data_IF_929202025850
#
_entry.id   IF_929202025850
#
_cell.length_a   1.000
_cell.length_b   1.000
_cell.length_c   1.000
_cell.angle_alpha   90.00
_cell.angle_beta   90.00
_cell.angle_gamma   90.00
#
_symmetry.space_group_name_H-M   'P 1'
#
loop_
_entity.id
_entity.type
_entity.pdbx_description
1 polymer ?
#
# COMPACT_ATOMS: atom_id res chain seq x y z
N UNK A 1 -43.60 42.54 29.61
CA UNK A 1 -43.56 41.41 31.02
C UNK A 1 -42.71 40.45 31.20
N UNK A 2 -42.16 40.77 32.27
CA UNK A 2 -41.15 39.78 32.80
C UNK A 2 -40.23 38.69 32.53
N UNK A 3 -39.24 38.45 33.03
CA UNK A 3 -37.93 39.36 33.42
C UNK A 3 -36.82 38.57 33.29
N UNK A 4 -35.65 38.99 32.68
CA UNK A 4 -34.39 38.59 33.29
C UNK A 4 -33.74 38.08 34.55
N UNK A 5 -32.88 37.19 34.52
CA UNK A 5 -31.86 36.72 34.82
C UNK A 5 -30.92 35.45 34.80
N UNK A 6 -29.49 36.33 34.85
CA UNK A 6 -28.88 35.01 34.59
C UNK A 6 -28.19 34.93 35.72
N UNK A 7 -27.08 33.70 36.36
CA UNK A 7 -25.91 33.71 37.03
C UNK A 7 -24.80 32.27 36.43
N UNK A 8 -24.10 32.78 35.92
CA UNK A 8 -22.27 32.73 36.19
C UNK A 8 -22.26 31.87 37.07
N UNK A 9 -21.16 30.98 36.04
CA UNK A 9 -20.06 30.00 36.45
C UNK A 9 -19.13 30.61 37.53
N UNK A 10 -18.93 29.69 38.62
CA UNK A 10 -17.07 29.59 39.36
C UNK A 10 -17.31 28.40 39.73
N UNK A 11 -15.60 27.87 39.18
CA UNK A 11 -14.93 27.03 39.37
C UNK A 11 -14.42 26.58 41.15
N UNK A 12 -14.34 25.51 41.15
CA UNK A 12 -13.39 24.77 41.89
C UNK A 12 -13.65 23.43 43.09
N UNK A 13 -12.91 22.10 43.02
CA UNK A 13 -11.69 22.18 43.29
C UNK A 13 -11.76 20.51 43.14
N UNK A 14 -9.82 19.92 43.68
CA UNK A 14 -9.84 18.64 43.08
C UNK A 14 -9.76 17.86 44.62
N UNK A 15 -9.77 16.91 44.39
CA UNK A 15 -9.08 15.36 45.69
C UNK A 15 -10.03 14.09 45.71
N UNK A 16 -9.24 13.22 44.77
CA UNK A 16 -9.88 11.96 45.08
C UNK A 16 -8.51 11.13 45.69
N UNK A 17 -9.10 10.97 47.36
CA UNK A 17 -7.96 9.93 47.94
C UNK A 17 -8.47 8.86 48.27
N UNK A 18 -7.80 7.92 47.68
CA UNK A 18 -8.19 6.41 48.61
C UNK A 18 -8.96 5.97 49.78
N UNK A 19 -9.79 5.11 49.68
CA UNK A 19 -9.76 4.03 50.91
C UNK A 19 -10.17 2.62 50.07
N UNK A 20 -9.72 1.68 50.41
CA UNK A 20 -9.64 0.31 49.94
C UNK A 20 -10.72 -0.74 50.01
N UNK A 21 -10.78 -1.83 49.13
CA UNK A 21 -11.57 -2.90 49.30
C UNK A 21 -10.91 -4.11 49.01
N UNK A 22 -10.78 -5.02 50.15
CA UNK A 22 -9.72 -6.46 50.21
C UNK A 22 -10.69 -7.33 49.32
N UNK A 23 -9.44 -8.15 48.38
CA UNK A 23 -10.02 -9.57 48.71
C UNK A 23 -10.87 -10.21 47.92
N UNK A 24 -10.53 -10.06 46.29
CA UNK A 24 -11.18 -11.44 45.90
C UNK A 24 -9.91 -11.86 44.82
N UNK A 25 -8.80 -12.50 45.69
CA UNK A 25 -8.34 -12.73 44.21
C UNK A 25 -8.58 -14.23 43.44
N UNK A 26 -8.96 -14.06 42.09
CA UNK A 26 -9.01 -14.68 41.23
C UNK A 26 -8.24 -16.08 41.45
N UNK A 27 -8.78 -17.49 41.49
CA UNK A 27 -8.08 -18.84 41.53
C UNK A 27 -7.04 -18.79 40.21
N UNK A 28 -5.47 -18.54 41.04
CA UNK A 28 -4.75 -18.57 39.96
C UNK A 28 -4.55 -20.05 39.44
N UNK A 29 -5.02 -19.61 38.29
CA UNK A 29 -4.24 -21.22 37.18
C UNK A 29 -2.90 -20.51 37.23
N UNK A 30 -1.87 -21.53 37.65
CA UNK A 30 -0.77 -21.50 37.33
C UNK A 30 -0.16 -21.16 36.29
N UNK A 31 -0.07 -19.94 35.95
CA UNK A 31 0.94 -19.64 34.94
C UNK A 31 1.65 -20.27 34.58
N UNK A 32 1.56 -21.00 33.29
CA UNK A 32 2.74 -22.10 32.92
C UNK A 32 3.97 -21.72 32.99
N UNK A 33 4.94 -22.63 33.41
CA UNK A 33 6.40 -21.83 33.02
C UNK A 33 6.72 -21.34 32.00
N UNK A 34 7.10 -20.04 31.49
CA UNK A 34 7.30 -19.11 30.29
C UNK A 34 8.51 -20.38 29.54
N UNK A 35 8.08 -20.83 28.47
CA UNK A 35 8.99 -21.46 27.64
C UNK A 35 10.26 -20.26 27.09
N UNK A 36 11.07 -21.09 26.92
CA UNK A 36 12.72 -20.38 26.39
C UNK A 36 12.15 -19.15 25.31
N UNK A 37 11.02 -19.76 24.37
CA UNK A 37 10.60 -18.74 23.19
C UNK A 37 9.68 -17.67 23.90
N UNK A 38 9.29 -17.28 24.81
CA UNK A 38 8.43 -16.57 25.58
C UNK A 38 9.31 -15.71 26.32
N UNK A 39 10.68 -16.41 27.17
CA UNK A 39 11.75 -15.61 27.65
C UNK A 39 12.49 -14.76 26.49
N UNK A 40 12.62 -15.19 25.44
CA UNK A 40 13.78 -14.65 24.78
C UNK A 40 12.09 -13.43 23.80
N UNK A 41 11.33 -13.40 23.50
CA UNK A 41 10.38 -12.42 23.40
C UNK A 41 10.40 -11.63 24.15
N UNK A 42 10.24 -11.91 25.49
CA UNK A 42 9.89 -10.80 26.14
C UNK A 42 11.72 -10.54 26.68
N UNK A 43 12.55 -11.16 26.52
CA UNK A 43 14.20 -10.14 26.69
C UNK A 43 14.27 -9.27 25.24
N UNK A 44 13.49 -9.47 24.04
CA UNK A 44 13.57 -8.84 23.30
C UNK A 44 13.11 -7.51 23.49
N UNK A 45 11.18 -7.56 23.42
CA UNK A 45 10.62 -6.15 23.74
C UNK A 45 11.24 -5.18 25.11
N UNK A 46 11.69 -5.92 26.22
CA UNK A 46 12.94 -5.57 27.10
C UNK A 46 14.03 -4.39 26.57
N UNK A 47 14.87 -5.14 25.27
CA UNK A 47 15.71 -4.56 24.92
C UNK A 47 15.35 -3.51 23.65
N UNK A 48 14.54 -3.94 23.11
CA UNK A 48 13.76 -2.52 22.30
C UNK A 48 13.38 -1.22 23.10
N UNK A 49 12.77 -1.33 24.34
CA UNK A 49 12.48 -0.52 25.06
C UNK A 49 13.69 0.41 25.95
N UNK A 50 14.76 -0.20 26.25
CA UNK A 50 15.75 0.10 26.62
C UNK A 50 17.25 -0.73 26.22
N UNK A 51 17.93 -0.70 24.93
CA UNK A 51 19.11 -1.00 25.03
C UNK A 51 20.09 -1.24 25.32
N UNK A 52 20.82 -2.21 25.81
CA UNK A 52 22.32 -2.51 26.48
C UNK A 52 22.62 -3.81 26.55
N UNK A 53 23.71 -3.97 26.77
CA UNK A 53 24.84 -4.95 26.07
C UNK A 53 24.65 -6.44 27.45
N UNK A 54 23.79 -5.99 28.02
CA UNK A 54 23.26 -6.91 29.49
C UNK A 54 22.19 -7.84 28.86
N UNK A 55 21.43 -6.99 28.12
CA UNK A 55 19.81 -7.53 27.33
C UNK A 55 20.39 -8.51 26.33
N UNK A 56 21.28 -7.48 25.06
CA UNK A 56 22.03 -8.10 24.14
C UNK A 56 22.27 -9.65 23.96
N UNK A 57 23.63 -9.93 25.20
CA UNK A 57 23.78 -11.27 25.84
C UNK A 57 23.03 -12.18 26.36
N UNK A 58 21.79 -11.57 26.85
CA UNK A 58 20.85 -12.26 27.79
C UNK A 58 20.14 -12.88 26.17
N UNK A 59 19.75 -12.19 25.40
CA UNK A 59 19.20 -12.56 23.98
C UNK A 59 19.65 -13.95 23.28
N UNK A 60 21.15 -13.54 23.12
CA UNK A 60 22.24 -14.29 22.30
C UNK A 60 22.07 -15.69 23.05
N UNK A 61 22.14 -15.74 24.22
CA UNK A 61 22.50 -16.85 25.57
C UNK A 61 21.20 -17.81 25.41
N UNK A 62 19.72 -16.96 25.39
CA UNK A 62 18.42 -18.05 25.00
C UNK A 62 18.46 -18.65 23.50
N UNK A 63 18.87 -17.85 22.61
CA UNK A 63 19.61 -18.15 21.26
C UNK A 63 19.90 -19.53 21.19
N UNK A 64 21.17 -19.29 21.75
CA UNK A 64 22.30 -20.74 22.31
C UNK A 64 21.59 -21.65 22.86
N UNK A 65 20.44 -21.40 23.55
CA UNK A 65 19.94 -22.79 24.34
C UNK A 65 18.31 -23.15 23.53
N UNK A 66 18.81 -22.94 21.97
CA UNK A 66 17.46 -23.20 21.55
C UNK A 66 16.11 -22.58 21.58
N UNK A 67 16.20 -21.33 21.87
CA UNK A 67 14.96 -20.85 21.57
C UNK A 67 14.82 -20.35 19.96
N UNK A 68 13.15 -20.47 20.31
CA UNK A 68 12.79 -20.36 18.23
C UNK A 68 12.93 -18.64 18.53
N UNK A 69 13.12 -17.95 17.51
CA UNK A 69 13.39 -16.75 17.33
C UNK A 69 12.23 -16.43 16.51
N UNK A 70 11.35 -17.41 15.87
CA UNK A 70 10.29 -17.93 14.95
C UNK A 70 9.53 -18.32 15.39
N UNK A 71 8.06 -18.08 15.91
CA UNK A 71 7.13 -18.78 16.00
C UNK A 71 5.39 -18.22 16.05
N UNK A 72 4.41 -19.37 15.90
CA UNK A 72 3.05 -19.23 15.92
C UNK A 72 2.99 -18.53 16.84
N UNK A 73 2.16 -17.27 17.21
CA UNK A 73 1.56 -16.67 18.05
C UNK A 73 0.18 -17.67 18.62
N UNK A 74 0.87 -18.02 20.24
CA UNK A 74 -0.05 -18.71 21.09
C UNK A 74 -1.91 -18.59 20.56
N UNK A 75 -2.47 -19.12 20.69
CA UNK A 75 -4.12 -19.18 20.59
C UNK A 75 -5.02 -18.33 21.22
N UNK A 76 -4.58 -18.01 22.77
CA UNK A 76 -4.67 -17.27 23.48
C UNK A 76 -4.63 -15.78 23.19
N UNK A 77 -3.82 -15.45 22.41
CA UNK A 77 -3.58 -13.94 22.43
C UNK A 77 -4.39 -13.21 20.93
N UNK A 78 -5.36 -12.41 21.16
CA UNK A 78 -6.09 -11.65 19.83
C UNK A 78 -5.03 -10.11 20.13
N UNK A 79 -3.72 -10.36 19.61
CA UNK A 79 -3.17 -8.62 19.57
C UNK A 79 -1.79 -8.75 19.13
N UNK A 80 -1.16 -7.88 20.03
CA UNK A 80 0.27 -7.75 19.98
C UNK A 80 0.92 -8.24 20.47
N UNK A 81 0.11 -8.96 22.10
CA UNK A 81 0.94 -10.01 22.66
C UNK A 81 1.40 -11.46 22.37
N UNK A 82 2.49 -11.94 23.03
CA UNK A 82 2.59 -13.22 22.75
C UNK A 82 3.13 -13.05 20.99
N UNK A 83 3.91 -12.22 20.27
CA UNK A 83 4.20 -12.43 19.16
C UNK A 83 5.94 -12.90 19.86
N UNK A 84 6.45 -13.63 18.76
CA UNK A 84 7.50 -13.51 18.67
C UNK A 84 8.89 -12.81 18.48
N UNK A 85 9.68 -13.14 19.21
CA UNK A 85 11.24 -11.97 18.98
C UNK A 85 11.41 -11.98 17.52
N UNK A 86 11.18 -12.16 16.60
CA UNK A 86 11.82 -11.85 15.07
C UNK A 86 10.19 -11.23 14.80
N UNK A 87 9.10 -11.40 14.82
CA UNK A 87 8.14 -10.29 15.25
C UNK A 87 8.04 -8.85 15.90
N UNK A 88 8.07 -9.31 16.94
CA UNK A 88 8.89 -7.62 17.69
C UNK A 88 10.21 -6.88 17.00
N UNK A 89 11.17 -7.29 16.85
CA UNK A 89 12.23 -6.88 15.73
C UNK A 89 11.69 -6.04 14.30
N UNK A 90 10.96 -6.75 14.15
CA UNK A 90 10.59 -6.50 12.67
C UNK A 90 9.14 -5.14 13.04
N UNK A 91 8.53 -5.44 13.80
CA UNK A 91 7.73 -4.41 14.24
C UNK A 91 8.05 -2.69 15.00
N UNK A 92 9.20 -3.34 15.34
CA UNK A 92 10.23 -2.20 15.82
C UNK A 92 11.19 -1.19 14.95
N UNK A 93 11.44 -1.99 13.87
CA UNK A 93 11.84 -1.59 12.92
C UNK A 93 13.42 -1.86 13.36
N UNK A 94 13.76 -2.32 13.60
CA UNK A 94 15.40 -2.92 14.72
C UNK A 94 15.94 -4.06 13.38
N UNK A 95 17.00 -3.53 12.35
CA UNK A 95 17.29 -4.54 11.74
C UNK A 95 18.54 -4.95 12.30
N UNK A 96 19.48 -4.22 12.96
CA UNK A 96 20.26 -5.24 13.65
C UNK A 96 19.62 -6.37 14.78
N UNK A 97 18.69 -6.27 15.41
CA UNK A 97 18.22 -7.78 16.15
C UNK A 97 17.29 -8.86 14.98
N UNK A 98 16.46 -8.22 13.73
CA UNK A 98 16.38 -8.83 12.80
C UNK A 98 17.78 -9.86 11.95
N UNK A 99 18.79 -8.94 12.02
CA UNK A 99 19.95 -9.81 11.33
C UNK A 99 20.68 -10.42 12.22
N UNK A 100 20.28 -10.31 13.62
CA UNK A 100 20.73 -11.57 15.01
C UNK A 100 19.51 -12.30 14.79
N UNK A 101 18.60 -12.16 14.72
CA UNK A 101 17.38 -13.34 14.97
C UNK A 101 17.36 -14.41 13.73
N UNK A 102 17.29 -13.73 12.32
CA UNK A 102 17.51 -14.41 11.34
C UNK A 102 19.23 -15.55 11.14
N UNK A 103 20.24 -15.47 12.03
CA UNK A 103 20.79 -16.55 12.17
C UNK A 103 20.35 -17.82 12.56
N UNK A 104 19.10 -17.94 13.02
CA UNK A 104 18.79 -19.35 12.87
C UNK A 104 17.86 -19.36 11.34
N UNK A 105 17.62 -20.96 11.66
CA UNK A 105 16.94 -21.21 10.29
C UNK A 105 15.17 -21.34 10.37
N UNK A 106 14.62 -19.76 10.52
CA UNK A 106 13.44 -19.29 10.93
C UNK A 106 12.41 -20.10 9.50
N UNK A 107 11.31 -20.49 10.28
CA UNK A 107 10.07 -20.57 9.41
C UNK A 107 9.58 -19.74 9.04
N UNK A 108 9.34 -19.16 7.88
CA UNK A 108 9.12 -17.39 7.70
C UNK A 108 7.85 -17.43 6.79
N UNK A 109 7.00 -18.54 6.84
CA UNK A 109 5.59 -18.47 6.32
C UNK A 109 4.81 -18.57 7.61
N UNK A 110 4.96 -18.70 8.96
CA UNK A 110 4.42 -18.51 9.77
C UNK A 110 4.09 -17.19 10.12
N UNK A 111 2.39 -16.67 10.18
CA UNK A 111 2.32 -15.16 10.41
C UNK A 111 2.89 -14.88 11.49
N UNK A 112 2.95 -13.04 11.26
CA UNK A 112 3.26 -12.28 12.29
C UNK A 112 2.47 -12.28 13.68
N UNK A 113 1.36 -12.17 13.34
CA UNK A 113 0.06 -12.24 14.31
C UNK A 113 -0.92 -13.12 13.65
N UNK A 114 -1.07 -14.00 14.17
CA UNK A 114 -2.09 -15.17 14.00
C UNK A 114 -3.47 -15.12 13.15
N UNK A 115 -4.24 -13.70 13.62
CA UNK A 115 -5.21 -13.68 13.25
C UNK A 115 -5.55 -12.19 11.44
N UNK A 116 -3.95 -11.72 11.42
CA UNK A 116 -3.95 -11.07 10.50
C UNK A 116 -3.06 -12.39 9.55
N UNK A 117 -2.73 -13.29 9.14
CA UNK A 117 -1.75 -13.64 8.51
C UNK A 117 -0.53 -13.32 7.35
N UNK A 118 0.03 -12.26 7.95
CA UNK A 118 0.96 -11.65 7.37
C UNK A 118 2.32 -12.44 7.74
N UNK A 119 2.65 -12.74 6.49
CA UNK A 119 4.15 -13.25 6.43
C UNK A 119 5.24 -12.25 7.52
N UNK A 120 6.67 -12.38 7.81
CA UNK A 120 7.29 -11.79 7.85
C UNK A 120 7.86 -10.85 7.16
N UNK A 121 7.97 -11.12 5.68
CA UNK A 121 8.83 -10.29 4.49
C UNK A 121 7.21 -8.84 4.19
N UNK A 122 6.18 -9.84 4.93
CA UNK A 122 4.38 -9.15 4.12
C UNK A 122 4.16 -8.03 4.85
N UNK A 123 4.66 -8.14 5.91
CA UNK A 123 4.42 -7.75 7.52
C UNK A 123 5.37 -6.20 7.51
N UNK A 124 6.66 -6.54 6.97
CA UNK A 124 7.70 -5.61 6.92
C UNK A 124 7.51 -4.70 6.03
N UNK A 125 6.46 -5.14 4.50
CA UNK A 125 6.58 -3.95 3.59
C UNK A 125 5.31 -3.43 3.89
N UNK A 126 4.05 -3.99 4.38
CA UNK A 126 3.42 -2.93 5.11
C UNK A 126 3.49 -2.06 5.84
N UNK A 127 4.32 -2.27 6.80
CA UNK A 127 4.73 -0.94 7.90
C UNK A 127 5.46 0.18 6.94
N UNK A 128 5.52 0.10 5.93
CA UNK A 128 6.45 1.26 5.18
C UNK A 128 5.68 3.01 5.25
N UNK A 129 6.29 3.61 5.00
CA UNK A 129 5.42 4.77 5.05
C UNK A 129 4.57 4.86 3.70
N UNK A 130 3.22 5.30 3.76
CA UNK A 130 2.27 5.56 2.71
C UNK A 130 2.80 6.05 2.06
N UNK A 131 3.93 6.60 1.67
CA UNK A 131 4.74 8.24 1.01
C UNK A 131 5.68 7.04 -0.09
N UNK A 132 5.46 5.57 0.20
CA UNK A 132 6.74 5.09 -0.38
C UNK A 132 7.87 4.68 -0.48
N UNK A 133 8.53 5.58 0.36
CA UNK A 133 10.06 5.99 0.96
C UNK A 133 10.11 5.00 2.17
N UNK A 134 11.13 3.74 1.82
CA UNK A 134 11.36 2.85 2.92
C UNK A 134 12.85 3.80 3.66
N UNK A 135 12.67 3.38 4.99
CA UNK A 135 14.22 3.81 5.89
C UNK A 135 15.49 2.89 5.71
N UNK A 136 16.10 3.11 5.52
CA UNK A 136 17.38 2.57 5.43
C UNK A 136 17.23 1.04 6.17
N UNK A 137 16.58 1.45 7.40
CA UNK A 137 16.37 0.22 7.97
C UNK A 137 15.46 -0.81 7.43
N UNK A 138 13.88 -0.19 6.73
CA UNK A 138 12.87 -1.03 6.20
C UNK A 138 13.79 -1.78 5.30
N UNK A 139 14.63 -1.07 4.61
CA UNK A 139 15.38 -1.87 3.44
C UNK A 139 16.44 -2.95 3.72
N UNK A 140 16.62 -3.06 4.62
CA UNK A 140 17.43 -3.98 5.50
C UNK A 140 16.84 -5.24 6.26
N UNK A 141 15.82 -5.38 6.53
CA UNK A 141 14.83 -6.01 7.02
C UNK A 141 14.58 -6.82 5.67
N UNK A 142 13.88 -6.04 4.88
CA UNK A 142 13.34 -6.45 3.30
C UNK A 142 14.40 -7.36 2.92
N UNK A 143 15.47 -7.07 2.71
CA UNK A 143 16.90 -7.83 2.17
C UNK A 143 17.45 -8.83 3.13
N UNK A 144 17.19 -8.89 4.77
CA UNK A 144 17.32 -9.81 5.35
C UNK A 144 16.15 -10.95 5.32
N UNK A 145 14.82 -10.64 5.45
CA UNK A 145 13.97 -11.68 5.11
C UNK A 145 13.79 -12.14 4.01
N UNK A 146 14.33 -11.64 2.78
CA UNK A 146 14.59 -12.31 1.69
C UNK A 146 15.89 -13.11 1.49
N UNK A 147 16.52 -12.74 1.80
CA UNK A 147 18.03 -13.91 1.67
C UNK A 147 17.66 -14.75 2.61
N UNK A 148 16.88 -15.03 4.16
CA UNK A 148 16.96 -16.02 4.60
C UNK A 148 15.89 -16.82 3.87
N UNK A 149 15.35 -16.18 2.93
CA UNK A 149 14.55 -17.35 2.13
C UNK A 149 12.74 -17.39 2.10
N UNK A 150 12.30 -16.10 2.70
CA UNK A 150 11.04 -15.42 2.75
C UNK A 150 10.21 -15.68 1.36
N UNK A 151 9.19 -15.80 1.45
CA UNK A 151 8.02 -15.96 0.22
C UNK A 151 8.15 -14.75 -0.71
N UNK A 152 8.55 -14.30 -1.42
CA UNK A 152 8.52 -13.07 -2.40
C UNK A 152 7.02 -12.85 -2.56
N UNK A 153 6.13 -14.18 -2.99
CA UNK A 153 4.82 -14.12 -3.63
C UNK A 153 3.81 -14.34 -2.57
N UNK A 154 4.26 -14.50 -1.39
CA UNK A 154 3.17 -14.29 -0.48
C UNK A 154 1.73 -13.99 -0.23
N UNK A 155 0.38 -14.22 0.20
CA UNK A 155 -0.10 -13.23 0.48
C UNK A 155 0.17 -12.46 1.36
N UNK A 156 -0.55 -11.13 1.42
CA UNK A 156 -1.16 -10.45 2.52
C UNK A 156 -2.29 -11.31 2.78
N UNK A 157 -2.72 -10.67 4.53
CA UNK A 157 -3.57 -11.29 5.24
C UNK A 157 -4.97 -10.82 4.82
N UNK A 158 -5.41 -10.15 3.47
CA UNK A 158 -7.04 -10.28 2.46
C UNK A 158 -6.75 -11.19 1.68
N UNK A 159 -5.82 -12.39 1.61
CA UNK A 159 -5.67 -12.86 0.69
C UNK A 159 -5.16 -12.28 -0.79
N UNK A 160 -5.32 -11.05 -0.35
CA UNK A 160 -5.59 -10.61 -1.85
C UNK A 160 -4.18 -9.61 -2.73
N UNK A 161 -2.96 -9.39 -1.87
CA UNK A 161 -2.13 -8.49 -2.67
C UNK A 161 -0.59 -9.20 -2.16
N UNK A 162 0.44 -9.78 -2.93
CA UNK A 162 1.60 -10.11 -3.17
C UNK A 162 2.50 -8.87 -2.75
N UNK A 163 3.67 -9.18 -2.15
CA UNK A 163 4.76 -8.00 -1.50
C UNK A 163 4.93 -6.79 -2.96
N UNK A 164 5.40 -7.29 -4.32
CA UNK A 164 5.61 -6.67 -5.53
C UNK A 164 3.61 -5.58 -5.66
N UNK A 165 2.64 -6.10 -5.59
CA UNK A 165 1.55 -5.64 -5.64
C UNK A 165 1.61 -4.10 -4.35
N UNK A 166 1.63 -4.62 -3.17
CA UNK A 166 1.81 -3.64 -1.77
C UNK A 166 3.16 -2.59 -2.78
N UNK A 167 4.18 -3.39 -2.76
CA UNK A 167 5.33 -1.85 -2.74
C UNK A 167 4.95 -1.16 -4.56
N UNK A 168 4.13 -1.88 -5.37
CA UNK A 168 3.57 -0.78 -6.84
C UNK A 168 2.82 0.42 -6.26
N UNK A 169 2.04 0.88 -4.89
CA UNK A 169 1.20 1.36 -5.04
C UNK A 169 -0.29 1.20 -5.24
N UNK A 170 -0.50 -0.18 -5.13
CA UNK A 170 -1.96 -0.19 -4.72
C UNK A 170 -2.70 -0.31 -2.93
N UNK A 171 -1.36 0.11 -1.99
CA UNK A 171 -2.14 0.52 -0.92
C UNK A 171 -1.33 1.49 -0.60
N UNK A 172 -0.42 2.03 -1.20
CA UNK A 172 0.82 3.28 -0.87
C UNK A 172 0.45 4.29 -1.94
N UNK A 173 0.33 5.48 -1.36
CA UNK A 173 0.29 6.80 -2.20
C UNK A 173 1.55 6.74 -3.45
N UNK A 174 2.75 6.35 -3.05
CA UNK A 174 3.68 6.10 -4.15
C UNK A 174 4.22 5.10 -4.17
N UNK A 175 4.79 4.54 -5.15
CA UNK A 175 5.84 2.71 -5.61
C UNK A 175 6.96 3.13 -4.79
N UNK A 176 7.02 2.07 -4.43
CA UNK A 176 8.52 1.75 -3.42
C UNK A 176 9.59 1.30 -4.25
N UNK A 177 10.20 1.75 -5.22
CA UNK A 177 11.44 1.19 -6.29
C UNK A 177 12.26 0.74 -5.78
N UNK A 178 12.89 1.03 -4.65
CA UNK A 178 13.91 0.06 -4.35
C UNK A 178 13.47 -1.61 -3.79
N UNK A 179 12.26 -1.85 -2.62
CA UNK A 179 11.55 -2.62 -2.66
C UNK A 179 11.34 -3.57 -4.02
N UNK A 180 10.82 -2.78 -4.90
CA UNK A 180 10.51 -3.47 -6.27
C UNK A 180 11.59 -4.08 -6.87
N UNK A 181 12.94 -3.26 -6.87
CA UNK A 181 13.96 -3.64 -7.28
C UNK A 181 14.41 -5.24 -6.07
N UNK A 182 14.11 -5.04 -5.09
CA UNK A 182 14.27 -6.06 -4.31
C UNK A 182 14.10 -7.43 -4.33
N UNK A 183 12.62 -7.74 -4.45
CA UNK A 183 11.36 -8.19 -4.73
C UNK A 183 12.00 -8.75 -6.25
N UNK A 184 11.91 -8.16 -6.98
CA UNK A 184 12.08 -8.79 -8.48
C UNK A 184 13.00 -9.28 -8.85
N UNK A 185 14.53 -8.99 -8.52
CA UNK A 185 15.58 -9.77 -8.16
C UNK A 185 15.91 -10.82 -7.67
N UNK A 186 14.43 -11.04 -6.57
CA UNK A 186 14.14 -11.92 -5.63
C UNK A 186 13.56 -13.07 -6.08
N UNK A 187 12.98 -12.96 -7.37
CA UNK A 187 12.46 -13.78 -8.35
C UNK A 187 10.67 -13.72 -7.90
N UNK A 188 10.23 -12.37 -7.38
CA UNK A 188 8.89 -11.98 -7.74
C UNK A 188 8.05 -12.51 -8.91
N UNK A 189 7.08 -12.76 -8.68
CA UNK A 189 6.29 -12.91 -10.15
C UNK A 189 5.86 -11.59 -10.64
N UNK A 190 5.79 -10.72 -11.61
CA UNK A 190 5.36 -9.68 -11.55
C UNK A 190 3.96 -9.78 -12.63
N UNK A 191 3.31 -10.85 -12.68
CA UNK A 191 2.39 -11.26 -13.31
C UNK A 191 1.17 -11.45 -12.78
N UNK A 192 1.77 -11.95 -10.88
CA UNK A 192 0.32 -12.03 -10.28
C UNK A 192 -0.18 -11.28 -10.15
N UNK A 193 -1.39 -11.63 -9.46
CA UNK A 193 -2.76 -10.65 -9.61
C UNK A 193 -4.04 -10.72 -8.35
N UNK A 194 -4.19 -9.21 -7.80
CA UNK A 194 -4.89 -9.19 -6.79
C UNK A 194 -6.32 -10.00 -7.10
N UNK A 195 -7.33 -9.97 -5.99
CA UNK A 195 -8.77 -10.29 -6.24
C UNK A 195 -9.52 -9.54 -7.04
N UNK A 196 -9.02 -8.45 -7.22
CA UNK A 196 -9.55 -7.12 -8.37
C UNK A 196 -8.60 -7.66 -9.89
N UNK A 197 -8.30 -8.39 -9.81
CA UNK A 197 -7.45 -8.84 -10.87
C UNK A 197 -6.27 -8.05 -11.82
N UNK A 198 -6.13 -6.99 -10.82
CA UNK A 198 -5.16 -5.93 -11.18
C UNK A 198 -3.40 -6.20 -10.91
N UNK A 199 -2.92 -5.92 -11.40
CA UNK A 199 -1.06 -6.38 -11.39
C UNK A 199 -0.15 -5.23 -10.77
N UNK A 200 0.65 -5.33 -10.89
CA UNK A 200 1.74 -4.25 -10.10
C UNK A 200 2.07 -3.06 -10.85
N UNK A 201 1.56 -3.10 -12.43
CA UNK A 201 1.34 -1.99 -13.20
C UNK A 201 0.20 -1.12 -13.01
N UNK A 202 -1.23 -1.39 -12.16
CA UNK A 202 -2.21 -0.94 -12.58
C UNK A 202 -2.70 -0.75 -11.05
N UNK A 203 -1.48 0.69 -10.26
CA UNK A 203 -1.79 1.46 -9.06
C UNK A 203 -0.77 3.06 -9.53
N UNK A 204 -0.70 3.16 -8.34
CA UNK A 204 0.78 4.22 -8.59
C UNK A 204 2.41 4.30 -9.46
N UNK A 205 2.39 2.88 -9.44
CA UNK A 205 3.79 2.37 -10.47
C UNK A 205 3.38 2.98 -11.76
N UNK A 206 2.15 3.29 -12.27
CA UNK A 206 1.56 3.39 -13.86
C UNK A 206 2.00 4.77 -13.87
N UNK A 207 2.25 5.51 -12.59
CA UNK A 207 2.32 6.96 -13.06
C UNK A 207 3.33 7.54 -13.23
N UNK A 208 4.21 6.15 -12.87
CA UNK A 208 5.99 6.33 -12.34
C UNK A 208 6.57 5.72 -13.42
N UNK A 209 7.92 6.86 -14.25
CA UNK A 209 8.28 6.17 -15.34
C UNK A 209 9.48 5.18 -14.97
N UNK A 210 10.32 5.05 -14.02
CA UNK A 210 10.81 4.10 -13.22
C UNK A 210 10.54 2.98 -12.95
N UNK A 211 9.37 2.80 -12.16
CA UNK A 211 8.68 1.98 -11.81
C UNK A 211 8.41 0.92 -12.81
N UNK A 212 7.51 1.87 -14.27
CA UNK A 212 7.12 1.36 -15.28
C UNK A 212 8.56 0.24 -16.09
N UNK A 213 9.22 1.24 -16.03
CA UNK A 213 10.74 0.63 -16.48
C UNK A 213 10.98 -0.89 -16.19
N UNK A 214 11.14 -0.41 -14.40
CA UNK A 214 11.19 -1.59 -14.09
C UNK A 214 10.45 -2.66 -14.22
N UNK A 215 9.29 -2.74 -14.25
CA UNK A 215 8.04 -4.07 -13.78
C UNK A 215 7.61 -4.65 -15.67
N UNK A 216 8.17 -3.26 -17.18
CA UNK A 216 8.14 -3.71 -18.01
C UNK A 216 9.58 -5.24 -18.32
N UNK A 217 10.82 -4.20 -17.48
CA UNK A 217 12.11 -5.00 -17.62
C UNK A 217 12.10 -6.36 -16.85
N UNK A 218 11.43 -6.56 -15.91
CA UNK A 218 10.58 -8.07 -15.31
C UNK A 218 10.00 -8.80 -16.54
N UNK A 219 9.54 -8.69 -17.07
CA UNK A 219 8.27 -9.39 -18.03
C UNK A 219 6.93 -9.15 -17.80
N UNK A 220 6.53 -7.89 -17.21
CA UNK A 220 5.08 -7.59 -16.89
C UNK A 220 4.08 -7.99 -18.45
N UNK A 221 2.76 -8.39 -17.83
CA UNK A 221 2.20 -7.95 -19.60
C UNK A 221 1.76 -7.11 -18.76
N UNK A 222 2.06 -5.77 -20.00
CA UNK A 222 1.25 -4.54 -19.81
C UNK A 222 -0.50 -5.01 -20.50
N UNK A 223 -0.36 -5.90 -21.50
CA UNK A 223 -1.64 -6.14 -21.70
C UNK A 223 -3.17 -7.04 -20.87
N UNK A 224 -2.47 -7.08 -19.47
CA UNK A 224 -3.82 -7.97 -18.94
C UNK A 224 -4.43 -6.56 -18.25
N UNK A 225 -5.92 -6.94 -18.22
CA UNK A 225 -6.56 -6.58 -17.86
C UNK A 225 -7.75 -7.12 -16.47
N UNK A 226 -7.51 -5.91 -15.54
CA UNK A 226 -8.43 -6.19 -14.45
C UNK A 226 -10.19 -6.81 -14.64
N UNK A 227 -10.53 -7.10 -13.36
CA UNK A 227 -12.11 -7.44 -13.59
C UNK A 227 -12.96 -6.32 -13.84
N UNK A 228 -12.62 -5.07 -13.73
CA UNK A 228 -13.74 -4.21 -13.90
C UNK A 228 -12.78 -3.82 -15.46
N UNK A 229 -12.13 -4.53 -16.38
CA UNK A 229 -11.54 -4.46 -17.52
C UNK A 229 -10.42 -3.07 -17.62
N UNK A 230 -9.82 -2.73 -16.81
CA UNK A 230 -8.95 -2.01 -16.54
C UNK A 230 -7.27 -2.33 -17.12
N UNK A 231 -6.82 -1.69 -18.32
CA UNK A 231 -5.62 -2.04 -17.95
C UNK A 231 -4.32 -0.74 -17.68
N UNK A 232 -3.02 -1.20 -17.97
CA UNK A 232 -2.13 -0.82 -17.38
C UNK A 232 -2.22 0.77 -17.60
N UNK A 233 -2.81 1.39 -18.83
CA UNK A 233 -2.84 2.42 -19.70
C UNK A 233 -3.90 3.57 -18.94
N UNK A 234 -5.18 2.97 -18.28
CA UNK A 234 -5.93 3.21 -17.19
C UNK A 234 -5.41 3.95 -15.91
N UNK A 235 -4.68 3.65 -15.74
CA UNK A 235 -3.68 3.97 -14.51
C UNK A 235 -2.52 5.04 -14.51
N UNK A 236 -2.21 5.44 -16.04
CA UNK A 236 -0.50 5.62 -16.40
C UNK A 236 -0.72 7.31 -16.41
N UNK A 237 -2.28 7.83 -16.20
CA UNK A 237 -2.56 9.54 -15.95
C UNK A 237 -2.99 9.33 -14.45
N UNK A 238 -3.08 8.44 -13.58
CA UNK A 238 -3.34 8.20 -12.18
C UNK A 238 -2.22 9.16 -11.61
N UNK A 239 -2.22 9.91 -10.88
CA UNK A 239 -0.99 10.36 -10.23
C UNK A 239 -1.16 10.97 -8.92
N UNK A 240 -0.66 10.63 -7.71
CA UNK A 240 -0.40 10.60 -5.93
C UNK A 240 -1.14 12.60 -6.29
N UNK A 241 -1.90 12.61 -5.15
CA UNK A 241 -2.68 14.02 -5.32
C UNK A 241 -1.96 15.18 -5.11
N UNK A 242 -0.52 15.11 -4.53
CA UNK A 242 0.53 16.11 -4.29
C UNK A 242 0.73 16.37 -5.49
N UNK A 243 0.72 15.52 -6.89
CA UNK A 243 1.08 15.73 -7.93
C UNK A 243 -0.09 16.50 -8.89
N UNK A 244 -1.29 16.47 -8.45
CA UNK A 244 -2.40 17.17 -9.16
C UNK A 244 -2.20 18.49 -9.72
N UNK A 245 -2.50 18.98 -10.96
CA UNK A 245 -2.09 20.01 -11.58
C UNK A 245 -0.82 20.25 -12.25
N UNK A 246 0.29 19.98 -11.02
CA UNK A 246 1.43 19.80 -12.05
C UNK A 246 1.84 18.96 -13.17
N UNK A 247 3.40 19.29 -13.83
CA UNK A 247 3.20 19.02 -15.17
C UNK A 247 3.97 17.33 -15.06
N UNK A 248 4.26 17.14 -16.37
CA UNK A 248 4.29 15.55 -16.25
C UNK A 248 4.87 15.21 -17.66
N UNK A 249 5.76 15.68 -17.37
CA UNK A 249 7.15 15.65 -19.44
C UNK A 249 7.29 14.35 -19.57
N UNK A 250 7.18 13.19 -18.34
CA UNK A 250 7.15 11.94 -18.64
C UNK A 250 5.88 10.77 -19.12
N UNK A 251 4.96 11.57 -19.29
CA UNK A 251 3.06 11.04 -19.81
C UNK A 251 3.31 10.20 -20.74
N UNK A 252 4.23 11.10 -22.12
CA UNK A 252 4.28 10.59 -23.58
C UNK A 252 5.28 8.86 -23.15
N UNK A 253 6.63 8.86 -22.38
CA UNK A 253 7.10 8.22 -22.45
C UNK A 253 6.60 6.99 -21.74
N UNK A 254 5.91 7.17 -20.97
CA UNK A 254 5.17 6.08 -20.24
C UNK A 254 4.06 5.44 -21.01
N UNK A 255 3.46 6.32 -21.80
CA UNK A 255 1.83 5.80 -22.68
C UNK A 255 2.80 4.76 -24.10
N UNK A 256 3.96 5.54 -24.33
CA UNK A 256 4.72 4.87 -25.44
C UNK A 256 5.37 3.12 -24.82
N UNK A 257 5.56 3.45 -23.61
CA UNK A 257 6.17 1.65 -23.42
C UNK A 257 5.18 0.81 -22.95
N UNK A 258 3.80 1.31 -22.58
CA UNK A 258 2.73 0.65 -22.71
C UNK A 258 1.82 0.13 -24.14
N UNK A 259 2.57 1.00 -25.24
CA UNK A 259 1.51 0.52 -26.39
C UNK A 259 2.41 -0.75 -27.12
N UNK A 260 1.67 -1.64 -27.69
CA UNK A 260 1.23 -2.34 -28.38
C UNK A 260 0.77 -2.45 -29.82
N UNK A 261 1.11 -3.78 -30.58
CA UNK A 261 0.08 -3.14 -32.09
C UNK A 261 -1.28 -3.45 -31.33
N UNK A 262 -2.07 -2.69 -31.42
CA UNK A 262 -3.44 -2.88 -31.24
C UNK A 262 -3.89 -2.37 -29.94
N UNK A 263 -3.17 -1.89 -29.07
CA UNK A 263 -3.59 -1.25 -27.74
C UNK A 263 -4.84 -0.76 -28.08
N UNK A 264 -6.08 -0.44 -27.48
CA UNK A 264 -7.44 0.24 -27.31
C UNK A 264 -7.17 1.64 -26.31
N UNK A 265 -6.82 2.80 -26.63
CA UNK A 265 -6.38 3.38 -26.14
C UNK A 265 -7.80 4.59 -25.37
N UNK A 266 -9.31 3.83 -25.85
CA UNK A 266 -10.77 4.08 -25.67
C UNK A 266 -11.42 3.15 -24.54
N UNK A 267 -10.85 2.01 -23.95
CA UNK A 267 -11.36 1.25 -23.28
C UNK A 267 -11.20 1.67 -22.01
N UNK A 268 -12.91 1.33 -21.87
CA UNK A 268 -13.91 2.37 -20.81
C UNK A 268 -13.33 0.76 -19.58
N UNK A 269 -12.49 1.18 -18.43
CA UNK A 269 -12.89 0.40 -17.45
C UNK A 269 -13.42 1.25 -15.90
N UNK A 270 -13.67 0.48 -15.14
CA UNK A 270 -14.54 1.14 -13.67
C UNK A 270 -12.95 1.30 -12.69
N UNK A 271 -12.58 2.31 -12.30
CA UNK A 271 -11.75 2.35 -11.25
C UNK A 271 -12.00 3.76 -10.02
N UNK A 272 -11.57 3.00 -8.96
CA UNK A 272 -12.04 3.77 -7.97
C UNK A 272 -11.70 5.36 -7.61
N UNK A 273 -10.49 5.20 -8.40
CA UNK A 273 -9.79 6.42 -8.83
C UNK A 273 -10.09 7.79 -9.59
N UNK A 274 -10.73 7.50 -10.34
CA UNK A 274 -11.62 7.86 -11.91
C UNK A 274 -13.01 8.21 -11.78
N UNK A 275 -13.33 7.15 -10.88
CA UNK A 275 -14.91 6.88 -11.02
C UNK A 275 -15.34 6.72 -12.15
N UNK A 276 -16.46 7.63 -12.47
CA UNK A 276 -17.34 7.42 -13.46
C UNK A 276 -16.95 7.83 -15.11
N UNK A 277 -15.35 8.14 -14.50
CA UNK A 277 -15.13 8.46 -16.32
C UNK A 277 -13.44 7.53 -16.84
N UNK A 278 -14.42 6.28 -16.99
CA UNK A 278 -13.29 5.08 -17.03
C UNK A 278 -12.33 4.92 -18.23
N UNK A 279 -12.39 6.12 -19.15
CA UNK A 279 -10.78 6.05 -20.20
C UNK A 279 -9.70 6.95 -20.10
N UNK A 280 -8.96 6.38 -20.96
CA UNK A 280 -7.53 7.24 -19.93
C UNK A 280 -7.45 8.31 -20.18
N UNK A 281 -7.94 8.85 -21.06
CA UNK A 281 -8.16 10.49 -21.59
C UNK A 281 -9.35 11.00 -20.90
N UNK A 282 -10.19 10.48 -20.17
CA UNK A 282 -11.01 10.70 -19.78
C UNK A 282 -10.37 11.38 -18.45
N UNK A 283 -9.77 10.37 -17.58
CA UNK A 283 -9.26 9.83 -16.34
C UNK A 283 -8.01 11.17 -16.31
N UNK A 284 -7.23 11.62 -17.39
CA UNK A 284 -6.22 12.63 -17.23
C UNK A 284 -7.15 13.88 -17.37
N UNK A 285 -8.15 14.30 -17.82
CA UNK A 285 -8.69 15.74 -18.00
C UNK A 285 -9.31 15.70 -16.18
N UNK A 286 -9.93 15.08 -15.34
CA UNK A 286 -10.41 14.92 -14.48
C UNK A 286 -8.99 15.20 -13.48
N UNK A 287 -7.66 14.68 -13.96
CA UNK A 287 -6.53 14.41 -13.01
C UNK A 287 -6.06 15.81 -13.16
N UNK A 288 -6.21 16.92 -14.17
CA UNK A 288 -5.58 18.09 -14.43
C UNK A 288 -4.37 17.67 -15.06
N UNK A 289 -4.36 16.69 -15.57
CA UNK A 289 -2.90 16.32 -16.07
C UNK A 289 -2.70 17.08 -17.53
N UNK A 290 -2.99 18.17 -18.08
CA UNK A 290 -2.76 18.27 -19.76
C UNK A 290 -1.36 17.48 -20.55
N UNK A 291 -0.45 17.14 -19.95
CA UNK A 291 0.39 16.54 -20.71
C UNK A 291 0.32 15.06 -20.88
N UNK A 292 -0.47 14.29 -20.10
CA UNK A 292 -1.06 13.07 -20.17
C UNK A 292 -1.85 13.16 -21.55
N UNK A 293 -3.19 14.64 -20.99
CA UNK A 293 -4.33 14.39 -22.21
C UNK A 293 -3.21 14.82 -23.57
N UNK A 294 -2.38 15.18 -23.91
CA UNK A 294 -1.63 16.08 -24.94
C UNK A 294 -0.89 14.72 -25.70
N UNK A 295 -0.27 14.07 -24.59
CA UNK A 295 0.20 12.45 -24.93
C UNK A 295 -0.52 11.17 -25.40
N UNK A 296 -1.68 11.26 -24.92
CA UNK A 296 -2.79 10.31 -25.31
C UNK A 296 -3.36 10.64 -26.26
N UNK A 297 -3.57 12.14 -26.75
CA UNK A 297 -4.20 12.20 -28.24
C UNK A 297 -3.17 12.01 -29.26
N UNK A 298 -1.72 12.70 -28.58
CA UNK A 298 -0.86 12.18 -30.02
C UNK A 298 -0.69 10.68 -30.08
N UNK A 299 -0.68 9.89 -28.64
CA UNK A 299 -0.97 8.33 -29.52
C UNK A 299 -1.92 7.70 -30.12
N UNK A 300 -3.15 8.65 -30.38
CA UNK A 300 -4.60 8.39 -31.17
C UNK A 300 -5.56 7.86 -30.26
N UNK A 301 -5.53 8.62 -29.35
CA UNK A 301 -6.95 8.94 -28.20
C UNK A 301 -7.96 9.11 -29.10
N UNK A 302 -9.20 9.26 -28.72
CA UNK A 302 -10.31 9.55 -29.64
C UNK A 302 -10.77 10.67 -28.80
N UNK A 303 -11.03 11.71 -28.90
CA UNK A 303 -11.18 13.12 -28.17
C UNK A 303 -12.76 12.72 -27.57
N UNK A 304 -13.77 12.25 -29.00
CA UNK A 304 -14.24 12.00 -28.84
C UNK A 304 -15.67 10.54 -28.50
N UNK A 305 -14.21 9.79 -27.72
CA UNK A 305 -14.64 8.53 -26.94
C UNK A 305 -15.57 8.82 -25.62
N UNK A 306 -16.26 8.09 -25.28
CA UNK A 306 -17.63 8.09 -24.36
C UNK A 306 -17.13 8.87 -23.06
N UNK A 307 -17.27 9.73 -22.58
CA UNK A 307 -16.87 9.88 -21.48
C UNK A 307 -17.41 9.11 -19.75
N UNK A 308 -18.17 8.42 -20.23
CA UNK A 308 -19.47 7.80 -19.16
C UNK A 308 -18.97 6.23 -18.87
N UNK A 309 -19.19 5.64 -17.92
CA UNK A 309 -19.19 3.95 -18.26
C UNK A 309 -20.80 3.23 -19.02
N UNK A 310 -20.88 2.13 -18.79
CA UNK A 310 -21.80 1.46 -19.17
C UNK A 310 -23.19 1.77 -18.67
N UNK A 311 -22.59 1.28 -17.02
CA UNK A 311 -23.01 1.26 -15.86
C UNK A 311 -23.62 2.63 -15.53
N UNK A 312 -23.13 3.67 -15.67
CA UNK A 312 -23.31 4.87 -15.11
C UNK A 312 -24.57 5.43 -16.30
N UNK A 313 -24.55 5.20 -17.47
CA UNK A 313 -25.25 5.32 -18.42
C UNK A 313 -26.98 4.59 -18.61
N UNK A 314 -26.66 3.44 -17.85
CA UNK A 314 -27.62 2.79 -17.42
C UNK A 314 -28.55 3.71 -16.73
N UNK A 315 -28.02 4.34 -15.51
CA UNK A 315 -28.30 4.93 -14.08
C UNK A 315 -28.96 6.19 -14.68
N UNK A 316 -28.65 6.62 -15.85
CA UNK A 316 -28.69 8.17 -16.65
C UNK A 316 -28.42 8.08 -18.12
N UNK A 317 -29.93 7.82 -18.47
CA UNK A 317 -29.31 7.34 -19.76
C UNK A 317 -28.68 8.58 -21.07
N UNK A 318 -29.53 10.09 -20.65
CA UNK A 318 -28.66 11.09 -21.15
C UNK A 318 -26.92 11.68 -21.11
N UNK A 319 -26.78 10.87 -20.06
CA UNK A 319 -24.79 10.69 -20.29
C UNK A 319 -24.57 9.48 -21.28
N UNK A 320 -25.23 8.84 -21.85
CA UNK A 320 -25.01 7.90 -22.63
C UNK A 320 -23.97 8.29 -23.53
N UNK A 321 -24.77 9.71 -24.60
CA UNK A 321 -23.88 10.09 -25.68
C UNK A 321 -22.97 11.21 -25.18
N UNK A 322 -23.04 11.38 -23.56
CA UNK A 322 -21.76 12.36 -23.57
C UNK A 322 -20.18 11.96 -24.00
N UNK A 323 -19.29 12.33 -24.72
CA UNK A 323 -18.20 12.61 -25.01
C UNK A 323 -17.08 13.27 -24.10
N UNK A 324 -15.58 12.88 -24.15
CA UNK A 324 -14.84 13.54 -23.40
C UNK A 324 -14.88 15.06 -23.76
N UNK A 325 -14.64 15.11 -25.50
CA UNK A 325 -14.34 16.73 -26.07
C UNK A 325 -16.04 17.22 -25.13
N UNK A 326 -17.11 17.06 -25.19
CA UNK A 326 -18.32 17.69 -24.82
C UNK A 326 -18.19 17.95 -23.32
N UNK A 327 -17.89 17.16 -22.23
CA UNK A 327 -17.77 16.99 -21.11
C UNK A 327 -16.81 18.19 -20.52
N UNK A 328 -15.59 18.56 -20.88
CA UNK A 328 -14.57 19.25 -21.31
C UNK A 328 -14.71 20.66 -20.92
N UNK A 329 -15.43 20.74 -22.54
CA UNK A 329 -15.97 21.89 -23.06
C UNK A 329 -17.09 22.67 -22.64
N UNK A 330 -17.84 21.26 -22.19
CA UNK A 330 -19.08 22.44 -21.38
C UNK A 330 -18.77 22.53 -19.77
N UNK A 331 -17.93 22.31 -19.04
CA UNK A 331 -17.64 22.38 -18.25
C UNK A 331 -16.16 22.79 -17.41
N UNK A 332 -15.84 23.86 -18.07
CA UNK A 332 -14.70 24.51 -17.75
C UNK A 332 -14.22 25.14 -16.53
N UNK A 333 -15.23 24.73 -15.69
CA UNK A 333 -14.31 25.54 -14.31
C UNK A 333 -13.73 24.29 -13.33
N UNK A 334 -13.64 23.34 -14.32
CA UNK A 334 -13.29 21.91 -13.82
C UNK A 334 -12.15 21.37 -14.29
N UNK A 335 -11.59 22.11 -15.62
CA UNK A 335 -10.46 21.99 -15.97
C UNK A 335 -9.05 23.06 -16.31
N UNK A 336 -8.18 22.57 -16.37
CA UNK A 336 -7.04 23.60 -16.39
C UNK A 336 -7.06 24.21 -18.15
N UNK A 337 -6.35 25.35 -17.85
CA UNK A 337 -6.57 25.99 -19.33
C UNK A 337 -5.82 25.43 -20.26
N UNK A 338 -4.48 24.54 -19.96
CA UNK A 338 -4.12 23.79 -20.96
C UNK A 338 -5.05 22.81 -21.13
N UNK A 339 -5.38 22.41 -20.65
CA UNK A 339 -6.43 20.78 -20.88
C UNK A 339 -7.38 21.50 -22.16
N UNK A 340 -8.45 22.91 -21.81
CA UNK A 340 -9.44 23.59 -22.45
C UNK A 340 -8.53 23.93 -23.98
N UNK A 341 -7.49 24.68 -23.79
CA UNK A 341 -7.18 25.07 -25.46
C UNK A 341 -6.33 23.78 -26.34
N UNK A 342 -6.23 22.40 -25.52
CA UNK A 342 -5.62 21.00 -26.38
C UNK A 342 -6.96 20.61 -27.32
N UNK A 343 -8.57 20.57 -26.63
CA UNK A 343 -9.71 20.30 -26.85
C UNK A 343 -10.40 21.45 -27.88
N UNK A 344 -10.27 22.38 -27.88
CA UNK A 344 -10.42 23.47 -28.46
C UNK A 344 -9.77 23.27 -29.76
N UNK A 345 -8.32 22.56 -30.05
CA UNK A 345 -7.36 22.62 -30.89
C UNK A 345 -7.19 21.35 -31.79
N UNK A 346 -7.64 20.40 -31.07
CA UNK A 346 -7.74 19.50 -31.43
C UNK A 346 -8.89 19.21 -32.26
N UNK A 347 -8.75 18.67 -34.28
CA UNK A 347 -9.13 18.69 -34.92
C UNK A 347 -10.76 17.31 -34.56
N UNK A 348 -11.75 17.89 -35.21
CA UNK A 348 -13.11 17.16 -35.75
C UNK A 348 -12.48 15.30 -36.10
#
# INVERSE_FOLDING_TARGET
MKRLHPKTTAAKTAACLLAGCALLAPLTAQAKPASLDDKLAATVEQYEQKPNEKKLAAIRDLLAKGARAHRAQPAEYDGPQGMSALAVAISNNDADLVDLLLTQKNDLEIPVYRDLGNQPLVYAISGIDTNGKASPQNLRIVKALIAAGANVNALNTDGNNTPLLQASGLRLNAPSLEIMRLLLSAGANPNLRNQNGETALMGMAAGNLDATKLLIGAGIDVGARSKSGATALNYVCDRHVDLHRKPDPQAGERIKLLLKPGTDLNSAAWMKTSGDAPVPLASATLAGNADCVRALIRAGANPDARYYSDAVAAASPDLKSVTVRKDVLANPSFHDDDTLAIFRSVKR
#
